data_IF_096623812137
#
_entry.id   IF_096623812137
#
_cell.length_a   1.000
_cell.length_b   1.000
_cell.length_c   1.000
_cell.angle_alpha   90.00
_cell.angle_beta   90.00
_cell.angle_gamma   90.00
#
_symmetry.space_group_name_H-M   'P 1'
#
loop_
_entity.id
_entity.type
_entity.pdbx_description
1 polymer ?
#
# COMPACT_ATOMS: atom_id res chain seq x y z
N UNK A 1 -0.94 -2.23 -23.00
CA UNK A 1 -0.60 -0.60 -23.40
C UNK A 1 -1.27 0.40 -23.00
N UNK A 2 -0.52 1.44 -22.23
CA UNK A 2 -1.14 2.82 -21.50
C UNK A 2 -2.28 3.81 -22.66
N UNK A 3 -1.78 3.29 -23.77
CA UNK A 3 -2.47 4.23 -24.68
C UNK A 3 -4.32 3.89 -24.78
N UNK A 4 -4.83 2.47 -24.38
CA UNK A 4 -5.74 1.83 -24.45
C UNK A 4 -6.48 1.76 -22.76
N UNK A 5 -5.83 2.19 -21.91
CA UNK A 5 -6.35 1.78 -20.54
C UNK A 5 -7.78 2.93 -20.82
N UNK A 6 -7.89 3.76 -20.95
CA UNK A 6 -8.82 4.80 -20.57
C UNK A 6 -10.05 4.35 -21.21
N UNK A 7 -10.35 4.00 -22.21
CA UNK A 7 -11.31 3.55 -23.55
C UNK A 7 -11.92 1.97 -22.92
N UNK A 8 -10.55 1.28 -22.20
CA UNK A 8 -11.02 -0.21 -21.79
C UNK A 8 -11.38 -0.21 -19.95
N UNK A 9 -10.87 0.75 -19.61
CA UNK A 9 -11.66 0.53 -18.01
C UNK A 9 -13.31 1.56 -17.70
N UNK A 10 -13.26 2.87 -18.78
CA UNK A 10 -14.42 2.97 -18.81
C UNK A 10 -15.42 2.18 -19.44
N UNK A 11 -15.08 1.46 -20.46
CA UNK A 11 -16.08 0.10 -20.95
C UNK A 11 -16.39 -0.57 -19.77
N UNK A 12 -15.20 -1.28 -18.87
CA UNK A 12 -15.51 -2.24 -18.32
C UNK A 12 -16.54 -1.36 -16.37
N UNK A 13 -16.45 -0.53 -16.75
CA UNK A 13 -17.46 0.00 -15.41
C UNK A 13 -19.04 0.47 -15.94
N UNK A 14 -19.30 0.43 -17.59
CA UNK A 14 -20.47 0.33 -17.49
C UNK A 14 -21.32 -1.05 -17.25
N UNK A 15 -20.85 -2.20 -16.90
CA UNK A 15 -21.09 -3.24 -16.15
C UNK A 15 -20.98 -3.57 -14.89
N UNK A 16 -22.40 -3.34 -13.77
CA UNK A 16 -22.57 -3.51 -12.60
C UNK A 16 -22.03 -4.39 -12.06
N UNK A 17 -21.70 -5.61 -12.58
CA UNK A 17 -21.41 -6.68 -11.87
C UNK A 17 -19.74 -6.55 -11.72
N UNK A 18 -19.31 -6.02 -12.46
CA UNK A 18 -17.36 -5.31 -11.81
C UNK A 18 -17.39 -4.58 -10.88
N UNK A 19 -17.21 -4.69 -9.60
CA UNK A 19 -16.43 -3.80 -8.74
C UNK A 19 -15.11 -3.47 -8.13
N UNK A 20 -14.01 -3.87 -9.31
CA UNK A 20 -12.94 -3.91 -8.54
C UNK A 20 -12.54 -3.54 -10.35
N UNK A 21 -11.55 -2.58 -10.72
CA UNK A 21 -10.65 -2.83 -12.00
C UNK A 21 -9.34 -2.76 -11.31
N UNK A 22 -8.04 -3.47 -11.99
CA UNK A 22 -6.87 -3.66 -11.63
C UNK A 22 -6.16 -2.93 -12.83
N UNK A 23 -5.73 -1.72 -12.77
CA UNK A 23 -4.99 -1.26 -13.98
C UNK A 23 -3.52 -1.16 -13.79
N UNK A 24 -3.29 -2.18 -14.37
CA UNK A 24 -1.83 -2.26 -14.69
C UNK A 24 -0.43 -1.74 -15.27
N UNK A 25 -1.26 -0.56 -16.45
CA UNK A 25 -0.07 0.03 -16.92
C UNK A 25 0.08 1.12 -16.50
N UNK A 26 2.09 1.34 -16.81
CA UNK A 26 2.23 2.48 -16.20
C UNK A 26 2.48 4.07 -17.54
N UNK A 27 1.98 4.92 -16.81
CA UNK A 27 2.61 5.84 -17.86
C UNK A 27 0.74 6.51 -17.97
N UNK A 28 -0.13 6.48 -17.46
CA UNK A 28 -1.43 6.83 -18.05
C UNK A 28 -1.28 8.03 -18.06
N UNK A 29 -1.68 9.22 -18.91
CA UNK A 29 -2.35 10.76 -18.71
C UNK A 29 -2.67 11.23 -17.29
N UNK A 30 -1.92 11.42 -16.15
CA UNK A 30 -2.50 11.88 -15.04
C UNK A 30 -4.53 12.51 -15.23
N UNK A 31 -5.01 13.22 -16.41
CA UNK A 31 -6.26 13.81 -16.61
C UNK A 31 -6.83 12.81 -16.98
N UNK A 32 -6.37 11.70 -17.75
CA UNK A 32 -7.35 10.23 -17.89
C UNK A 32 -7.81 9.60 -16.84
N UNK A 33 -6.24 9.56 -15.61
CA UNK A 33 -6.62 8.83 -14.54
C UNK A 33 -7.94 9.43 -13.76
N UNK A 34 -8.15 10.83 -13.36
CA UNK A 34 -8.95 11.59 -12.61
C UNK A 34 -10.45 11.33 -13.24
N UNK A 35 -10.64 11.54 -14.47
CA UNK A 35 -11.58 10.92 -15.31
C UNK A 35 -12.18 9.55 -14.91
N UNK A 36 -11.39 8.64 -14.90
CA UNK A 36 -11.24 7.16 -14.33
C UNK A 36 -11.79 7.20 -12.66
N UNK A 37 -11.18 7.94 -11.76
CA UNK A 37 -11.16 7.73 -10.65
C UNK A 37 -12.77 8.36 -10.56
N UNK A 38 -12.92 9.51 -10.99
CA UNK A 38 -14.33 9.91 -11.07
C UNK A 38 -15.97 9.32 -11.21
N UNK A 39 -15.28 8.62 -12.54
CA UNK A 39 -16.32 7.62 -13.11
C UNK A 39 -16.58 6.23 -12.12
N UNK A 40 -15.52 6.24 -11.27
CA UNK A 40 -15.50 4.83 -10.42
C UNK A 40 -16.09 5.27 -9.44
N UNK A 41 -16.09 6.48 -8.97
CA UNK A 41 -16.60 6.58 -7.01
C UNK A 41 -18.52 6.69 -7.86
N UNK A 42 -18.33 7.35 -9.00
CA UNK A 42 -19.73 7.28 -9.80
C UNK A 42 -20.43 6.28 -9.66
N UNK A 43 -19.99 5.36 -10.12
CA UNK A 43 -20.40 3.56 -10.45
C UNK A 43 -20.07 3.09 -9.09
N UNK A 44 -19.56 3.07 -8.27
CA UNK A 44 -19.36 2.55 -7.20
C UNK A 44 -18.34 1.30 -7.09
N UNK A 45 -17.31 1.40 -8.51
CA UNK A 45 -15.93 0.52 -8.73
C UNK A 45 -15.11 0.71 -7.99
N UNK A 46 -14.31 0.09 -7.43
CA UNK A 46 -13.14 0.27 -6.78
C UNK A 46 -11.66 0.36 -8.42
N UNK A 47 -10.26 0.92 -8.43
CA UNK A 47 -9.55 0.73 -8.86
C UNK A 47 -8.35 0.72 -7.82
N UNK A 48 -7.71 -0.62 -8.41
CA UNK A 48 -6.09 -0.55 -7.90
C UNK A 48 -5.29 -0.14 -9.05
N UNK A 49 -4.60 0.59 -8.97
CA UNK A 49 -3.51 1.29 -10.09
C UNK A 49 -3.74 2.59 -10.43
N UNK A 50 -3.59 3.26 -11.40
CA UNK A 50 -3.10 2.63 -12.40
C UNK A 50 -1.34 2.53 -12.08
N UNK A 51 -0.50 1.96 -12.56
CA UNK A 51 1.30 1.52 -12.73
C UNK A 51 1.46 0.73 -11.12
N UNK A 52 0.80 -0.23 -11.63
CA UNK A 52 0.46 -1.42 -10.28
C UNK A 52 0.88 -3.13 -10.89
N UNK A 53 1.16 -3.64 -10.04
CA UNK A 53 1.09 -5.18 -10.23
C UNK A 53 -0.21 -5.43 -9.69
N UNK A 54 -0.87 -5.18 -8.75
CA UNK A 54 -1.86 -5.32 -8.66
C UNK A 54 -1.87 -5.70 -6.53
N UNK A 55 -2.35 -6.86 -6.47
CA UNK A 55 -2.62 -7.23 -4.84
C UNK A 55 -2.62 -8.49 -4.66
N UNK A 56 -2.40 -8.95 -3.55
CA UNK A 56 -2.58 -10.45 -3.05
C UNK A 56 -3.21 -10.80 -2.17
N UNK A 57 -4.18 -11.75 -1.97
CA UNK A 57 -5.09 -12.05 -0.90
C UNK A 57 -4.68 -13.33 -0.63
N UNK A 58 -3.73 -14.17 0.24
CA UNK A 58 -3.04 -15.49 0.36
C UNK A 58 -4.69 -16.11 0.29
N UNK A 59 -4.38 -17.76 -0.13
CA UNK A 59 -5.19 -18.17 0.24
C UNK A 59 -6.28 -18.22 -0.70
N UNK A 60 -7.04 -16.70 -1.16
CA UNK A 60 -7.64 -16.35 -1.74
C UNK A 60 -7.77 -16.26 -3.71
N UNK A 61 -7.39 -14.91 -3.87
CA UNK A 61 -6.98 -14.11 -4.71
C UNK A 61 -5.52 -13.91 -4.79
N UNK A 62 -5.15 -13.84 -6.34
CA UNK A 62 -3.98 -12.79 -6.72
C UNK A 62 -4.16 -12.02 -7.71
N UNK A 63 -4.26 -10.78 -7.81
CA UNK A 63 -4.45 -9.90 -9.01
C UNK A 63 -2.67 -10.14 -10.17
N UNK A 64 -3.06 -10.66 -11.39
CA UNK A 64 -1.99 -10.70 -12.75
C UNK A 64 -0.81 -11.46 -12.03
N UNK A 65 0.46 -10.68 -12.15
CA UNK A 65 1.98 -10.89 -11.79
C UNK A 65 1.97 -11.08 -10.11
N UNK A 66 1.46 -10.27 -9.28
CA UNK A 66 1.37 -10.49 -7.74
C UNK A 66 2.09 -11.42 -6.97
N UNK A 67 2.85 -11.54 -6.27
CA UNK A 67 3.60 -12.88 -5.91
C UNK A 67 4.59 -13.53 -6.90
N UNK A 68 4.74 -13.23 -8.10
CA UNK A 68 5.45 -13.47 -8.92
C UNK A 68 5.46 -15.28 -9.26
N UNK A 69 6.66 -15.94 -9.37
CA UNK A 69 6.64 -17.39 -9.85
C UNK A 69 5.87 -18.62 -8.48
N UNK A 70 5.93 -19.77 -8.74
CA UNK A 70 5.16 -20.11 -8.12
C UNK A 70 6.21 -20.93 -6.51
N UNK A 71 7.21 -20.77 -6.94
CA UNK A 71 8.44 -20.67 -5.76
C UNK A 71 8.41 -20.00 -4.91
N UNK A 72 8.41 -18.11 -5.25
CA UNK A 72 8.22 -17.32 -4.49
C UNK A 72 6.89 -17.46 -3.89
N UNK A 73 5.77 -18.20 -4.03
CA UNK A 73 4.46 -17.75 -3.30
C UNK A 73 4.42 -18.95 -2.51
N UNK A 74 5.30 -20.48 -2.39
CA UNK A 74 5.75 -21.03 -1.48
C UNK A 74 6.76 -20.85 -0.09
N UNK A 75 7.82 -19.48 -1.12
CA UNK A 75 8.77 -19.27 -0.60
C UNK A 75 8.03 -18.20 0.56
N UNK A 76 7.68 -17.38 0.30
CA UNK A 76 6.83 -16.40 1.04
C UNK A 76 5.48 -17.05 1.52
N UNK A 77 5.06 -18.13 1.86
CA UNK A 77 3.56 -18.61 2.31
C UNK A 77 2.70 -17.89 1.88
N UNK A 78 2.70 -17.38 0.63
CA UNK A 78 1.32 -16.85 0.18
C UNK A 78 0.18 -17.70 -0.36
N UNK A 79 0.12 -19.29 0.35
CA UNK A 79 -0.64 -20.04 -0.35
C UNK A 79 -2.31 -19.92 1.28
N UNK A 80 -1.55 -19.28 2.04
CA UNK A 80 -2.65 -18.99 3.35
C UNK A 80 -2.72 -17.79 4.15
N UNK A 81 -3.36 -17.47 4.36
CA UNK A 81 -3.33 -16.36 5.18
C UNK A 81 -2.31 -15.79 6.06
N UNK A 82 -2.26 -14.87 6.72
CA UNK A 82 -0.87 -14.34 7.82
C UNK A 82 -2.10 -13.37 9.14
N UNK A 83 -1.39 -12.42 9.77
CA UNK A 83 -2.21 -11.42 10.16
C UNK A 83 -1.65 -9.88 9.90
N UNK A 84 -1.06 -9.86 8.59
CA UNK A 84 -0.85 -8.41 8.56
C UNK A 84 -1.44 -8.16 7.27
N UNK A 85 -1.94 -6.98 7.32
CA UNK A 85 -2.23 -6.31 5.68
C UNK A 85 -1.78 -5.31 5.56
N UNK A 86 -0.99 -5.41 4.41
CA UNK A 86 -0.09 -4.28 3.30
C UNK A 86 -0.75 -3.26 2.69
N UNK A 87 0.22 -2.44 2.57
CA UNK A 87 -0.14 -1.24 1.28
C UNK A 87 0.86 -0.76 1.16
N UNK A 88 1.32 -0.45 -0.02
CA UNK A 88 2.49 -0.10 -0.62
C UNK A 88 1.77 1.08 -2.10
N UNK A 89 2.58 2.04 -2.19
CA UNK A 89 3.29 2.52 -3.78
C UNK A 89 3.80 1.36 -4.64
N UNK A 90 4.77 1.33 -4.65
CA UNK A 90 5.74 0.33 -5.57
C UNK A 90 5.19 -1.47 -5.35
N UNK A 91 5.18 -1.79 -6.66
CA UNK A 91 4.69 -2.82 -7.11
C UNK A 91 5.85 -4.08 -6.26
N UNK A 92 6.90 -3.72 -7.04
CA UNK A 92 8.06 -4.16 -6.60
C UNK A 92 8.35 -4.77 -4.96
N UNK A 93 8.75 -3.69 -4.34
CA UNK A 93 8.49 -3.52 -2.89
C UNK A 93 7.79 -4.39 -1.92
N UNK A 94 6.57 -4.13 -2.54
CA UNK A 94 5.06 -5.57 -2.19
C UNK A 94 5.69 -6.67 -2.18
N UNK A 95 6.47 -7.52 -2.62
CA UNK A 95 6.98 -8.01 -3.00
C UNK A 95 8.49 -8.94 -1.99
N UNK A 96 8.58 -7.31 -1.75
CA UNK A 96 9.90 -8.31 -0.79
C UNK A 96 8.84 -7.43 0.78
N UNK A 97 7.84 -6.64 0.75
CA UNK A 97 6.89 -6.86 2.07
C UNK A 97 6.84 -8.07 2.30
N UNK A 98 6.09 -9.47 0.79
CA UNK A 98 5.90 -10.02 1.39
C UNK A 98 6.53 -11.36 1.89
N UNK A 99 8.43 -11.17 1.42
CA UNK A 99 9.28 -11.66 2.21
C UNK A 99 9.81 -11.66 3.48
N UNK A 100 9.58 -10.18 3.64
CA UNK A 100 10.14 -9.62 4.94
C UNK A 100 8.84 -10.10 6.23
N UNK A 101 7.86 -9.84 5.83
CA UNK A 101 6.43 -10.28 6.53
C UNK A 101 6.76 -11.55 6.91
N UNK A 102 6.73 -12.81 6.10
CA UNK A 102 6.51 -14.27 5.64
C UNK A 102 7.74 -14.56 6.89
N UNK A 103 9.36 -13.76 7.04
CA UNK A 103 9.67 -14.24 8.33
C UNK A 103 9.85 -13.94 9.01
N UNK A 104 9.05 -12.68 9.70
CA UNK A 104 8.74 -11.67 11.34
C UNK A 104 7.40 -11.89 10.85
N UNK A 105 6.61 -12.91 10.79
CA UNK A 105 5.24 -13.01 11.55
C UNK A 105 4.67 -14.50 11.15
N UNK A 106 3.31 -14.36 11.26
CA UNK A 106 2.36 -15.43 10.50
C UNK A 106 2.25 -15.71 8.81
N UNK A 107 2.60 -14.63 8.68
CA UNK A 107 2.19 -13.93 7.17
C UNK A 107 1.31 -13.07 6.59
N UNK A 108 1.18 -12.78 5.41
CA UNK A 108 -0.11 -11.70 4.80
C UNK A 108 -1.18 -12.08 5.20
N UNK A 109 -2.02 -11.40 5.45
CA UNK A 109 -3.32 -11.54 5.31
C UNK A 109 -3.91 -10.73 4.09
N UNK A 110 -3.50 -9.88 4.04
CA UNK A 110 -4.09 -8.95 2.25
C UNK A 110 -2.61 -7.79 1.86
N UNK A 111 -2.55 -8.14 0.93
CA UNK A 111 -1.50 -7.11 0.50
C UNK A 111 -1.56 -6.26 -0.79
N UNK A 112 -1.54 -4.83 -0.54
CA UNK A 112 -1.80 -4.04 -1.89
C UNK A 112 -0.87 -3.03 -2.92
N UNK A 113 -0.64 -2.98 -4.13
CA UNK A 113 0.08 -1.91 -3.95
C UNK A 113 -0.62 -0.86 -5.22
N UNK A 114 -0.74 0.40 -4.56
CA UNK A 114 -2.19 1.50 -4.95
C UNK A 114 -1.28 1.66 -6.95
N UNK A 115 -0.27 1.27 -6.43
CA UNK A 115 0.29 2.19 -8.03
C UNK A 115 1.45 3.67 -7.74
N UNK A 116 2.21 3.79 -8.65
CA UNK A 116 3.54 4.44 -8.68
C UNK A 116 2.85 5.49 -9.10
N UNK A 117 1.69 6.44 -9.78
CA UNK A 117 1.18 7.26 -10.33
C UNK A 117 0.62 8.23 -8.81
N UNK A 118 0.86 9.62 -9.65
CA UNK A 118 -0.09 10.44 -8.94
C UNK A 118 -1.16 10.69 -8.08
N UNK A 119 -2.78 10.28 -9.24
CA UNK A 119 -3.25 10.12 -8.84
C UNK A 119 -3.95 8.75 -9.02
N UNK A 120 -3.20 7.53 -7.71
CA UNK A 120 -4.04 6.53 -7.79
C UNK A 120 -5.45 6.00 -7.49
N UNK A 121 -5.89 5.51 -8.10
CA UNK A 121 -7.34 4.93 -8.02
C UNK A 121 -8.23 4.96 -6.97
N UNK A 122 -6.92 4.44 -5.70
CA UNK A 122 -7.63 4.18 -4.59
C UNK A 122 -6.27 4.16 -3.86
N UNK A 123 -6.38 5.17 -2.47
CA UNK A 123 -5.58 5.73 -1.59
C UNK A 123 -5.26 4.76 -0.29
N UNK A 124 -4.12 5.11 -0.01
CA UNK A 124 -3.79 4.46 1.60
C UNK A 124 -4.78 4.30 2.45
N UNK A 125 -5.27 5.29 3.17
CA UNK A 125 -6.84 5.16 3.66
C UNK A 125 -7.89 4.39 3.21
N UNK A 126 -8.26 4.34 1.81
CA UNK A 126 -9.11 3.24 1.33
C UNK A 126 -9.26 1.89 2.05
N UNK A 127 -7.55 1.45 1.40
CA UNK A 127 -7.80 0.10 1.82
C UNK A 127 -7.41 0.12 3.93
N UNK A 128 -6.65 1.13 4.30
CA UNK A 128 -6.47 0.69 6.16
C UNK A 128 -8.01 0.94 6.55
N UNK A 129 -9.33 1.36 6.28
CA UNK A 129 -10.57 1.32 6.49
C UNK A 129 -10.72 0.18 6.29
N UNK A 130 -10.79 -0.84 5.20
CA UNK A 130 -10.90 -2.18 4.79
C UNK A 130 -10.24 -2.97 5.64
N UNK A 131 -9.28 -3.03 5.82
CA UNK A 131 -8.27 -3.74 7.19
C UNK A 131 -8.77 -3.53 8.50
N UNK A 132 -9.26 -2.42 9.00
CA UNK A 132 -9.52 -1.92 10.11
C UNK A 132 -11.08 -2.60 10.29
N UNK A 133 -11.94 -3.13 9.78
CA UNK A 133 -12.79 -3.69 9.24
C UNK A 133 -12.83 -4.85 9.14
N UNK A 134 -11.91 -5.57 8.66
CA UNK A 134 -11.39 -6.94 8.75
C UNK A 134 -11.18 -7.99 10.00
N UNK A 135 -11.77 -8.44 10.83
CA UNK A 135 -10.94 -9.24 11.50
C UNK A 135 -9.79 -10.41 11.59
N UNK A 136 -9.16 -10.58 10.20
CA UNK A 136 -8.36 -11.45 10.09
C UNK A 136 -6.67 -10.56 10.15
N UNK A 137 -7.11 -9.42 9.72
CA UNK A 137 -5.85 -8.46 9.97
C UNK A 137 -5.86 -7.50 11.17
N UNK A 138 -4.61 -7.97 11.27
CA UNK A 138 -4.51 -7.71 13.13
C UNK A 138 -3.18 -6.52 13.32
N UNK A 139 -2.50 -6.43 12.07
CA UNK A 139 -1.84 -5.58 11.99
C UNK A 139 -1.49 -5.01 10.75
N UNK A 140 -1.46 -3.65 10.55
CA UNK A 140 -1.84 -3.05 8.92
C UNK A 140 -0.35 -2.43 8.61
N UNK A 141 0.31 -2.57 7.97
CA UNK A 141 1.34 -2.30 7.06
C UNK A 141 1.58 -1.17 6.33
N UNK A 142 2.10 0.26 6.60
CA UNK A 142 2.26 1.41 5.31
C UNK A 142 3.46 1.23 4.71
N UNK A 143 3.61 0.88 3.72
CA UNK A 143 4.91 1.33 2.84
C UNK A 143 5.00 2.95 2.05
N UNK A 144 5.17 3.65 2.88
CA UNK A 144 4.82 5.42 1.95
C UNK A 144 5.74 5.56 1.47
N UNK A 145 5.71 6.70 0.36
CA UNK A 145 7.17 7.41 -0.37
C UNK A 145 6.92 8.75 0.16
N UNK A 146 8.43 9.83 -0.89
CA UNK A 146 8.18 11.21 -0.97
C UNK A 146 7.33 11.47 -1.63
N UNK A 147 6.82 12.76 -1.52
CA UNK A 147 5.70 13.15 -2.49
C UNK A 147 4.28 13.57 -2.12
N UNK A 148 3.78 14.03 -2.48
CA UNK A 148 2.24 13.91 -1.58
C UNK A 148 1.81 14.11 -0.31
N UNK A 149 0.69 13.52 0.34
CA UNK A 149 0.52 13.79 1.21
C UNK A 149 -0.85 12.71 1.56
N UNK A 150 -0.84 11.68 1.33
CA UNK A 150 -1.81 10.90 1.50
C UNK A 150 -1.58 10.19 2.61
N UNK A 151 -0.16 9.97 3.23
CA UNK A 151 0.18 9.30 4.51
C UNK A 151 -0.52 10.56 5.78
N UNK A 152 -1.13 11.67 5.10
CA UNK A 152 -1.21 12.41 6.69
C UNK A 152 -2.66 12.35 6.68
N UNK A 153 -3.67 11.51 6.37
CA UNK A 153 -4.79 11.11 5.97
C UNK A 153 -5.35 9.86 6.84
N UNK A 154 -3.83 9.10 6.65
CA UNK A 154 -3.84 8.11 7.71
C UNK A 154 -3.78 8.34 8.98
N UNK A 155 -2.97 9.70 9.37
CA UNK A 155 -2.35 9.86 10.73
C UNK A 155 -3.60 10.64 10.93
N UNK A 156 -4.43 11.48 10.56
CA UNK A 156 -5.35 11.63 10.68
C UNK A 156 -6.63 10.79 11.40
N UNK A 157 -6.76 9.78 10.51
CA UNK A 157 -7.57 8.46 10.88
C UNK A 157 -6.97 7.64 12.12
N UNK A 158 -5.84 8.11 12.71
CA UNK A 158 -5.07 7.26 13.66
C UNK A 158 -5.10 8.21 14.93
N UNK A 159 -5.11 9.05 14.87
CA UNK A 159 -5.54 10.73 15.99
C UNK A 159 -6.65 10.65 16.43
N UNK A 160 -7.54 10.14 15.26
CA UNK A 160 -8.99 10.64 15.81
C UNK A 160 -10.10 9.20 16.22
N UNK A 161 -8.89 7.96 16.18
CA UNK A 161 -9.47 6.84 16.72
C UNK A 161 -10.38 6.22 15.80
N UNK A 162 -10.22 6.37 14.56
CA UNK A 162 -11.13 5.36 13.39
C UNK A 162 -10.09 4.46 13.31
N UNK A 163 -8.69 4.61 13.02
CA UNK A 163 -7.83 2.90 13.06
C UNK A 163 -7.47 3.07 14.44
N UNK A 164 -7.54 1.92 14.79
CA UNK A 164 -7.36 1.46 16.20
C UNK A 164 -6.36 0.46 16.24
N UNK A 165 -6.29 -0.30 15.09
CA UNK A 165 -5.31 -1.52 14.99
C UNK A 165 -3.74 -0.68 15.08
N UNK A 166 -3.01 -1.79 15.39
CA UNK A 166 -1.54 -1.76 15.25
C UNK A 166 -1.04 -1.31 14.13
N UNK A 167 -0.47 0.12 13.64
CA UNK A 167 0.20 0.55 12.39
C UNK A 167 1.89 0.64 12.37
N UNK A 168 2.34 -0.13 11.92
CA UNK A 168 3.91 -0.14 11.15
C UNK A 168 3.92 0.73 9.88
N UNK A 169 4.42 1.65 9.40
CA UNK A 169 4.76 2.35 8.69
C UNK A 169 6.16 3.03 8.72
N UNK A 170 6.48 3.00 7.18
CA UNK A 170 7.74 3.78 6.64
C UNK A 170 7.93 4.56 5.59
N UNK A 171 8.14 5.92 5.63
CA UNK A 171 8.38 6.60 4.05
C UNK A 171 9.37 6.34 3.31
N UNK A 172 9.47 5.67 1.92
CA UNK A 172 11.03 5.99 1.18
C UNK A 172 11.19 7.31 0.80
N UNK A 173 12.80 7.23 0.16
CA UNK A 173 12.80 8.27 -0.26
C UNK A 173 13.78 9.90 0.87
N UNK A 174 13.90 8.62 1.95
CA UNK A 174 14.78 10.04 3.08
C UNK A 174 15.89 10.67 1.93
N UNK A 175 16.91 10.05 1.38
CA UNK A 175 18.04 10.68 0.74
C UNK A 175 17.17 12.13 -0.41
N UNK A 176 16.16 12.28 -0.33
CA UNK A 176 15.95 13.31 -1.38
C UNK A 176 16.33 14.92 -0.83
N UNK A 177 16.41 14.56 0.73
CA UNK A 177 16.91 15.83 1.45
C UNK A 177 18.29 15.88 0.90
N UNK A 178 18.67 14.74 0.74
CA UNK A 178 20.82 15.18 0.63
C UNK A 178 20.88 15.81 -0.68
N UNK A 179 20.35 15.85 -1.45
CA UNK A 179 20.31 16.55 -2.74
C UNK A 179 20.24 18.34 -2.86
N UNK A 180 21.27 18.88 -3.48
CA UNK A 180 21.00 20.36 -3.53
C UNK A 180 19.96 20.71 -4.11
N UNK A 181 19.21 19.93 -5.43
CA UNK A 181 18.04 20.07 -6.28
C UNK A 181 17.13 19.31 -5.66
N UNK A 182 15.81 19.04 -6.25
CA UNK A 182 14.67 18.55 -6.33
C UNK A 182 15.00 17.51 -7.33
N UNK A 183 14.86 16.23 -7.31
CA UNK A 183 15.24 14.96 -8.37
C UNK A 183 13.63 14.14 -8.20
N UNK A 184 13.10 13.75 -9.24
CA UNK A 184 11.76 13.62 -9.51
C UNK A 184 12.40 12.13 -9.90
N UNK A 185 12.20 11.12 -8.69
CA UNK A 185 12.42 9.66 -8.50
C UNK A 185 11.40 8.87 -9.92
N UNK A 186 11.57 7.77 -9.87
CA UNK A 186 11.25 6.10 -10.87
C UNK A 186 9.20 6.91 -10.74
N UNK A 187 8.66 6.97 -9.79
CA UNK A 187 7.06 6.97 -9.68
C UNK A 187 7.04 8.61 -10.08
N UNK A 188 5.77 8.12 -10.55
CA UNK A 188 5.51 9.81 -11.50
C UNK A 188 5.17 10.71 -9.65
N UNK A 189 4.18 10.31 -9.06
CA UNK A 189 3.97 10.88 -7.73
C UNK A 189 5.38 11.21 -6.83
N UNK A 190 6.52 10.35 -7.41
CA UNK A 190 7.75 10.80 -6.10
C UNK A 190 8.40 11.97 -6.29
N UNK A 191 8.02 13.12 -6.32
CA UNK A 191 8.69 14.41 -6.14
C UNK A 191 7.70 15.03 -4.95
N UNK A 192 8.83 15.38 -3.74
CA UNK A 192 7.95 16.67 -3.22
C UNK A 192 8.23 17.86 -3.55
N UNK A 193 7.36 18.52 -3.54
CA UNK A 193 6.90 19.87 -3.47
C UNK A 193 7.00 21.07 -2.73
N UNK A 194 7.50 20.98 -1.17
CA UNK A 194 7.49 21.03 0.07
C UNK A 194 7.45 20.49 1.13
N UNK A 195 8.30 20.96 2.42
CA UNK A 195 8.92 19.98 3.66
C UNK A 195 8.27 18.69 3.80
N UNK A 196 6.60 18.77 4.03
CA UNK A 196 5.23 18.32 4.83
C UNK A 196 5.45 16.76 3.73
N UNK A 197 5.76 17.24 2.36
CA UNK A 197 5.85 15.89 1.21
C UNK A 197 7.14 15.35 1.41
N UNK A 198 7.89 15.63 2.28
CA UNK A 198 9.28 14.83 2.08
C UNK A 198 9.19 13.55 3.17
N UNK A 199 10.03 12.40 2.79
CA UNK A 199 9.81 11.16 3.63
C UNK A 199 10.46 11.30 5.16
N UNK A 200 11.33 12.06 5.48
CA UNK A 200 11.74 12.14 6.74
C UNK A 200 10.25 13.30 7.08
N UNK A 201 9.60 13.73 6.92
CA UNK A 201 8.52 14.92 7.70
C UNK A 201 7.54 13.91 7.74
N UNK A 202 7.08 13.44 6.64
CA UNK A 202 5.87 12.11 7.19
C UNK A 202 6.33 11.47 8.27
N UNK A 203 7.64 10.43 7.69
CA UNK A 203 7.83 9.45 9.41
C UNK A 203 7.92 10.03 10.38
N UNK A 204 8.28 11.11 10.46
CA UNK A 204 8.16 11.95 11.67
C UNK A 204 6.69 12.03 12.64
N UNK A 205 6.50 12.87 11.69
CA UNK A 205 4.69 12.66 11.94
C UNK A 205 3.95 11.60 11.86
N UNK A 206 3.88 10.64 11.47
CA UNK A 206 3.69 9.24 11.64
C UNK A 206 4.06 8.89 13.20
N UNK A 207 5.10 8.64 13.52
CA UNK A 207 5.99 8.58 14.90
C UNK A 207 5.54 9.06 15.77
N UNK A 208 4.99 10.38 15.91
CA UNK A 208 3.73 11.68 16.88
C UNK A 208 2.73 11.26 16.81
N UNK A 209 2.06 10.91 16.30
CA UNK A 209 1.05 10.09 16.11
C UNK A 209 0.25 8.59 16.41
N UNK A 210 1.25 8.21 17.20
CA UNK A 210 1.34 6.65 17.43
C UNK A 210 1.96 5.62 16.88
N UNK A 211 2.07 6.12 15.24
CA UNK A 211 2.30 4.60 14.51
C UNK A 211 4.09 4.38 14.73
N UNK A 212 4.12 2.57 14.48
CA UNK A 212 5.24 1.75 14.80
C UNK A 212 6.34 2.32 13.98
N UNK A 213 7.16 3.28 13.87
CA UNK A 213 8.08 3.49 12.86
C UNK A 213 9.62 3.33 12.71
N UNK A 214 10.05 2.82 12.56
CA UNK A 214 11.36 1.82 12.33
C UNK A 214 12.35 3.54 12.07
N UNK A 215 13.84 3.33 12.64
CA UNK A 215 14.93 4.06 12.18
C UNK A 215 15.03 4.31 10.08
N UNK A 216 14.98 3.22 10.20
CA UNK A 216 15.25 2.93 8.79
C UNK A 216 14.14 1.66 8.04
N UNK A 217 14.54 1.70 6.76
CA UNK A 217 14.35 0.61 5.86
C UNK A 217 14.44 -1.09 6.30
N UNK A 218 16.07 -0.73 6.31
CA UNK A 218 16.43 -2.56 6.81
C UNK A 218 16.12 -2.71 8.81
N UNK A 219 14.80 -1.78 9.06
CA UNK A 219 15.00 -2.03 10.84
C UNK A 219 13.31 -2.69 10.55
N UNK A 220 12.91 -2.35 9.17
CA UNK A 220 11.36 -2.44 9.54
C UNK A 220 11.42 -4.12 9.59
N UNK A 221 12.39 -5.38 9.32
CA UNK A 221 11.73 -6.71 9.59
C UNK A 221 11.99 -6.94 11.64
N UNK A 222 12.57 -6.40 11.93
CA UNK A 222 12.91 -5.81 13.56
C UNK A 222 11.75 -5.25 14.24
N UNK A 223 10.92 -4.65 13.69
CA UNK A 223 9.91 -3.65 14.10
C UNK A 223 8.35 -4.39 14.10
N UNK A 224 8.31 -5.38 12.75
CA UNK A 224 7.23 -6.18 12.37
C UNK A 224 7.28 -7.42 13.17
N UNK A 225 8.40 -7.91 13.42
CA UNK A 225 8.62 -9.13 14.60
C UNK A 225 8.04 -8.72 15.73
N UNK A 226 8.56 -7.80 16.67
CA UNK A 226 8.32 -7.06 17.68
C UNK A 226 6.95 -6.79 17.90
N UNK A 227 6.22 -5.49 17.12
CA UNK A 227 4.71 -5.56 17.38
C UNK A 227 3.92 -7.01 17.08
N UNK A 228 4.37 -8.04 16.39
CA UNK A 228 3.63 -9.41 15.86
C UNK A 228 4.04 -10.14 17.58
N UNK A 229 5.11 -10.58 17.70
CA UNK A 229 5.12 -10.81 19.05
C UNK A 229 4.53 -10.05 20.13
N UNK A 230 4.28 -9.27 20.56
CA UNK A 230 3.34 -8.25 21.65
C UNK A 230 2.53 -8.75 21.42
N UNK A 231 1.66 -9.35 20.21
CA UNK A 231 0.32 -9.21 19.99
C UNK A 231 -0.22 -10.69 19.99
N UNK A 232 0.91 -11.47 20.24
CA UNK A 232 0.76 -12.81 19.96
C UNK A 232 0.68 -13.14 21.86
N UNK A 233 1.67 -12.77 22.69
CA UNK A 233 2.06 -12.71 23.73
C UNK A 233 0.08 -11.74 24.54
N UNK A 234 -0.43 -11.11 24.04
CA UNK A 234 -1.55 -10.50 24.09
C UNK A 234 -2.50 -11.56 24.13
N UNK A 235 -2.47 -12.22 23.48
CA UNK A 235 -3.37 -13.19 23.02
C UNK A 235 -4.28 -12.65 21.58
N UNK A 236 -4.12 -11.61 21.01
CA UNK A 236 -4.75 -11.12 19.91
C UNK A 236 -4.56 -12.11 18.72
N UNK A 237 -3.71 -12.48 18.55
CA UNK A 237 -3.03 -13.60 17.47
C UNK A 237 -2.81 -14.88 17.89
N UNK A 238 -3.65 -15.70 17.40
CA UNK A 238 -3.21 -17.41 17.71
C UNK A 238 -1.97 -18.17 17.04
N UNK A 239 -1.33 -18.53 17.04
CA UNK A 239 -0.21 -19.28 16.30
C UNK A 239 -0.98 -20.65 15.81
#
# INVERSE_FOLDING_TARGET
SFRSVHETSMEAMQYPQIKTVAIIAEGVPEQQTKDLIRTAEEKKVGIIGPATVGGIKPGCLRIGNTGGMLDNIVMSRLYRPGSIAYVSKSGGMSNELNNIVCRNSNGVHEGVAIGGDRYPGSRFLDHFLRYQDDDGAKILLLLGEVGGLDEYDLIEAVKSGRITKPVIAWCVGTCASCFATEVQFGHAGAQARGDTETAAAKNKAMKEAGFHVPESFDKLPEMISKVYTDLVEAGDITE
#
